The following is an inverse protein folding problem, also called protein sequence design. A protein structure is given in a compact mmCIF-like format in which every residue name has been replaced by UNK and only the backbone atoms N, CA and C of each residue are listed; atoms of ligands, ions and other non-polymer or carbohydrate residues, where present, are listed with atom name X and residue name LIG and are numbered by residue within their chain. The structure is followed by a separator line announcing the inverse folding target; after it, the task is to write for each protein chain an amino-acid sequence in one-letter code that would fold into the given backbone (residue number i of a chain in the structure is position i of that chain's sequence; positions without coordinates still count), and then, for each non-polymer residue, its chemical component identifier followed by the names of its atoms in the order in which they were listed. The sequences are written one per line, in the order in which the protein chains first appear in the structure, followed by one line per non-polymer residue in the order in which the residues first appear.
data_IF_220585314821
#
_entry.id   IF_220585314821
#
_cell.length_a   1.000
_cell.length_b   1.000
_cell.length_c   1.000
_cell.angle_alpha   90.00
_cell.angle_beta   90.00
_cell.angle_gamma   90.00
#
_symmetry.space_group_name_H-M   'P 1'
#
loop_
_entity.id
_entity.type
_entity.pdbx_description
1 polymer ?
#
# COMPACT_ATOMS: atom_id res chain seq x y z
N UNK A 1 20.97 -7.67 -70.71
CA UNK A 1 19.77 -8.85 -69.77
C UNK A 1 19.43 -9.50 -71.50
N UNK A 2 18.76 -10.83 -71.28
CA UNK A 2 17.89 -11.17 -72.43
C UNK A 2 16.33 -11.72 -72.23
N UNK A 3 15.51 -11.37 -72.98
CA UNK A 3 14.33 -11.81 -72.20
C UNK A 3 13.53 -12.35 -73.17
N UNK A 4 12.55 -12.90 -72.69
CA UNK A 4 12.07 -14.41 -74.10
C UNK A 4 10.63 -13.27 -74.06
N UNK A 5 9.94 -12.87 -74.90
CA UNK A 5 8.98 -12.12 -75.51
C UNK A 5 8.02 -13.72 -76.34
N UNK A 6 6.49 -13.51 -76.41
CA UNK A 6 5.94 -14.58 -76.59
C UNK A 6 4.78 -14.30 -77.32
N UNK A 7 4.43 -14.36 -78.48
CA UNK A 7 3.30 -14.01 -78.95
C UNK A 7 1.92 -15.58 -79.29
N UNK A 8 0.83 -15.23 -79.00
CA UNK A 8 -0.19 -16.92 -79.11
C UNK A 8 -1.14 -16.23 -80.68
N UNK A 9 -1.49 -17.57 -81.46
CA UNK A 9 -2.60 -17.09 -81.91
C UNK A 9 -2.77 -16.26 -83.04
N UNK A 10 -1.61 -16.96 -84.03
CA UNK A 10 -1.27 -17.13 -85.64
C UNK A 10 -0.68 -18.49 -86.15
N UNK A 11 0.16 -18.38 -87.19
CA UNK A 11 1.07 -19.38 -87.76
C UNK A 11 2.31 -18.44 -88.61
N UNK A 12 2.05 -17.21 -88.55
CA UNK A 12 2.98 -15.82 -88.97
C UNK A 12 3.22 -15.14 -87.90
N UNK A 13 4.44 -14.59 -87.89
CA UNK A 13 4.76 -13.49 -86.74
C UNK A 13 5.72 -12.62 -87.24
N UNK A 14 5.32 -11.37 -87.34
CA UNK A 14 6.69 -10.32 -87.51
C UNK A 14 6.84 -8.70 -86.12
N UNK A 15 7.91 -9.29 -85.39
CA UNK A 15 8.10 -8.40 -84.37
C UNK A 15 8.81 -6.80 -84.76
N UNK A 16 8.62 -6.02 -84.15
CA UNK A 16 9.58 -4.50 -84.57
C UNK A 16 9.52 -3.60 -83.28
N UNK A 17 10.44 -3.27 -82.38
CA UNK A 17 11.75 -3.61 -83.73
C UNK A 17 12.44 -4.84 -83.41
N UNK A 18 13.16 -4.90 -84.79
CA UNK A 18 13.54 -6.60 -84.82
C UNK A 18 14.97 -6.39 -84.60
N UNK A 19 15.22 -5.33 -84.44
CA UNK A 19 17.43 -4.88 -84.48
C UNK A 19 17.96 -5.30 -83.00
N UNK A 20 17.00 -5.74 -81.94
CA UNK A 20 17.51 -6.16 -80.64
C UNK A 20 16.66 -7.64 -80.45
N UNK A 21 16.29 -8.45 -81.69
CA UNK A 21 15.42 -9.47 -80.94
C UNK A 21 16.35 -10.76 -81.93
N UNK A 22 16.79 -11.93 -81.33
CA UNK A 22 17.33 -12.95 -82.27
C UNK A 22 16.90 -13.70 -82.96
N UNK A 23 15.52 -13.25 -83.65
CA UNK A 23 14.21 -13.93 -84.84
C UNK A 23 13.18 -13.28 -84.57
N UNK A 24 12.71 -11.99 -85.26
CA UNK A 24 11.41 -11.46 -85.15
C UNK A 24 10.59 -12.05 -86.08
N UNK A 25 10.89 -13.52 -86.71
CA UNK A 25 9.94 -14.05 -87.54
C UNK A 25 8.88 -15.27 -86.16
N UNK A 26 9.61 -15.28 -85.12
CA UNK A 26 8.87 -16.63 -84.68
C UNK A 26 7.82 -16.05 -83.59
N UNK A 27 7.07 -16.91 -83.01
CA UNK A 27 6.09 -16.66 -81.69
C UNK A 27 6.81 -16.35 -80.40
N UNK A 28 7.95 -16.56 -79.94
CA UNK A 28 8.63 -16.31 -79.18
C UNK A 28 10.28 -16.09 -79.03
N UNK A 29 10.39 -14.77 -79.50
CA UNK A 29 12.11 -14.72 -79.97
C UNK A 29 12.80 -14.21 -78.26
N UNK A 30 13.99 -14.28 -78.35
CA UNK A 30 14.44 -13.73 -77.20
C UNK A 30 15.17 -12.76 -77.44
N UNK A 31 14.39 -11.15 -76.75
CA UNK A 31 14.92 -9.96 -76.74
C UNK A 31 16.03 -9.33 -75.63
N UNK A 32 17.11 -9.01 -76.63
CA UNK A 32 17.80 -8.52 -75.97
C UNK A 32 17.96 -6.26 -76.16
N UNK A 33 16.86 -5.61 -75.85
CA UNK A 33 17.13 -4.32 -75.76
C UNK A 33 18.49 -3.20 -74.58
N UNK A 34 19.18 -2.38 -75.43
CA UNK A 34 19.26 -2.03 -74.47
C UNK A 34 18.93 -1.12 -73.62
N UNK A 35 17.74 -0.09 -73.96
CA UNK A 35 16.56 0.63 -73.09
C UNK A 35 15.18 -0.13 -73.42
N UNK A 36 14.50 0.68 -72.46
CA UNK A 36 13.12 -0.25 -72.39
C UNK A 36 12.75 0.43 -73.92
N UNK A 37 12.23 -0.90 -74.35
CA UNK A 37 11.90 -0.82 -75.65
C UNK A 37 10.24 -1.61 -75.79
N UNK A 38 9.38 -1.00 -76.33
CA UNK A 38 7.89 -1.65 -76.67
C UNK A 38 8.45 -2.42 -78.07
N UNK A 39 8.00 -3.42 -77.83
CA UNK A 39 7.90 -4.72 -79.39
C UNK A 39 6.60 -4.96 -79.74
N UNK A 40 6.14 -4.14 -81.08
CA UNK A 40 5.02 -4.30 -81.79
C UNK A 40 4.80 -5.85 -82.45
N UNK A 41 3.95 -6.71 -82.31
CA UNK A 41 3.77 -7.84 -83.02
C UNK A 41 2.51 -8.23 -83.97
N UNK A 42 2.95 -8.18 -85.33
CA UNK A 42 2.14 -8.22 -86.44
C UNK A 42 1.65 -10.18 -86.58
N UNK A 43 0.15 -10.70 -86.13
CA UNK A 43 0.22 -11.95 -86.07
C UNK A 43 -0.64 -12.16 -87.05
N UNK A 44 -0.23 -13.29 -88.39
CA UNK A 44 -1.20 -13.80 -89.07
C UNK A 44 -1.59 -15.08 -89.20
N UNK A 45 -3.06 -15.63 -88.90
CA UNK A 45 -3.27 -16.71 -89.09
C UNK A 45 -3.33 -16.97 -90.55
N UNK A 46 -3.77 -19.06 -90.50
CA UNK A 46 -3.99 -19.76 -91.21
C UNK A 46 -5.10 -19.13 -92.57
N UNK A 47 -5.65 -18.24 -92.28
CA UNK A 47 -6.99 -17.41 -92.92
C UNK A 47 -6.55 -16.36 -93.32
N UNK A 48 -5.49 -15.61 -93.39
CA UNK A 48 -4.57 -14.70 -93.73
C UNK A 48 -5.44 -13.41 -92.71
N UNK A 49 -5.99 -13.55 -91.95
CA UNK A 49 -6.03 -12.38 -90.54
C UNK A 49 -5.26 -11.98 -90.21
N UNK A 50 -5.16 -10.44 -90.02
CA UNK A 50 -3.74 -10.01 -89.60
C UNK A 50 -4.39 -9.24 -87.99
N UNK A 51 -3.57 -9.15 -86.66
CA UNK A 51 -4.09 -8.72 -85.86
C UNK A 51 -2.22 -8.16 -85.32
N UNK A 52 -2.30 -6.81 -84.46
CA UNK A 52 -1.64 -6.33 -83.87
C UNK A 52 -1.53 -6.55 -82.54
N UNK A 53 -0.65 -6.53 -81.51
CA UNK A 53 -0.43 -6.39 -79.93
C UNK A 53 0.86 -5.54 -79.82
N UNK A 54 1.20 -5.69 -78.72
CA UNK A 54 2.27 -4.41 -78.45
C UNK A 54 2.94 -5.34 -76.78
N UNK A 55 4.20 -5.36 -76.62
CA UNK A 55 4.64 -5.57 -75.13
C UNK A 55 5.91 -4.69 -75.39
N UNK A 56 6.10 -4.56 -73.84
CA UNK A 56 7.27 -3.79 -73.32
C UNK A 56 8.17 -4.03 -72.48
N UNK A 57 9.46 -4.54 -72.52
CA UNK A 57 10.06 -4.76 -72.20
C UNK A 57 10.73 -3.77 -71.62
N UNK A 58 11.11 -3.55 -70.17
CA UNK A 58 11.43 -2.76 -69.25
C UNK A 58 12.80 -3.09 -69.27
N UNK A 59 13.68 -2.16 -69.53
CA UNK A 59 15.27 -2.31 -68.94
C UNK A 59 15.50 -1.18 -68.37
N UNK A 60 15.82 -1.43 -66.91
CA UNK A 60 16.64 -0.52 -65.90
C UNK A 60 18.11 -0.77 -66.38
N UNK A 61 18.92 0.73 -66.20
CA UNK A 61 19.81 0.64 -66.41
C UNK A 61 20.50 1.54 -65.73
N UNK A 62 20.12 1.67 -64.47
CA UNK A 62 20.50 2.64 -63.46
C UNK A 62 21.06 1.27 -62.30
N UNK A 63 21.82 1.11 -62.20
CA UNK A 63 22.28 0.52 -60.36
C UNK A 63 21.11 1.01 -59.39
N UNK A 64 21.10 0.31 -58.29
CA UNK A 64 20.24 1.16 -57.29
C UNK A 64 21.09 1.77 -56.12
N UNK A 65 20.61 2.95 -55.71
CA UNK A 65 21.28 3.69 -55.12
C UNK A 65 20.47 3.71 -53.41
N UNK A 66 21.30 2.72 -52.87
CA UNK A 66 20.12 2.49 -51.73
C UNK A 66 20.53 3.93 -50.74
N UNK A 67 19.52 5.22 -50.04
CA UNK A 67 19.77 5.61 -49.33
C UNK A 67 18.62 5.24 -48.45
N UNK A 68 19.24 4.81 -46.99
CA UNK A 68 18.66 5.15 -45.33
C UNK A 68 18.55 6.35 -45.03
N UNK A 69 17.57 6.52 -44.10
CA UNK A 69 17.36 7.44 -43.74
C UNK A 69 17.12 7.34 -41.99
N UNK A 70 17.04 8.38 -40.98
CA UNK A 70 15.58 8.51 -39.93
C UNK A 70 16.67 7.98 -38.81
N UNK A 71 17.72 8.27 -37.99
CA UNK A 71 18.90 7.48 -36.76
C UNK A 71 17.75 7.93 -35.58
N UNK A 72 16.65 7.19 -35.51
CA UNK A 72 15.76 7.31 -34.30
C UNK A 72 16.41 7.04 -32.90
N UNK A 73 16.00 8.03 -31.79
CA UNK A 73 16.51 7.80 -30.70
C UNK A 73 15.45 7.22 -29.86
N UNK A 74 15.38 5.98 -29.32
CA UNK A 74 13.96 5.03 -29.01
C UNK A 74 13.92 4.26 -27.42
N UNK A 75 13.55 4.42 -26.27
CA UNK A 75 13.63 4.00 -25.06
C UNK A 75 14.10 2.07 -25.21
N UNK A 76 14.47 1.55 -24.40
CA UNK A 76 14.22 0.58 -24.44
C UNK A 76 12.75 -0.19 -23.77
N UNK A 77 12.64 -1.25 -25.02
CA UNK A 77 11.48 -1.55 -24.97
C UNK A 77 10.50 -1.23 -26.05
N UNK A 78 10.81 0.38 -26.54
CA UNK A 78 9.69 1.20 -27.32
C UNK A 78 10.43 0.65 -29.09
N UNK A 79 9.33 1.23 -29.98
CA UNK A 79 10.03 0.85 -31.62
C UNK A 79 10.59 2.49 -32.15
N UNK A 80 11.04 2.49 -33.46
CA UNK A 80 11.51 3.07 -34.03
C UNK A 80 11.31 2.86 -35.63
N UNK A 81 10.75 3.80 -36.28
CA UNK A 81 10.71 3.63 -37.94
C UNK A 81 11.81 4.18 -38.71
N UNK A 82 12.01 3.72 -39.40
CA UNK A 82 13.48 3.95 -39.93
C UNK A 82 13.06 3.67 -41.73
N UNK A 83 13.86 4.30 -42.52
CA UNK A 83 13.01 4.34 -44.02
C UNK A 83 14.24 4.10 -45.22
N UNK A 84 13.87 3.64 -45.99
CA UNK A 84 14.80 3.62 -46.84
C UNK A 84 14.24 3.89 -48.85
N UNK A 85 14.98 4.28 -49.63
CA UNK A 85 14.69 4.53 -50.67
C UNK A 85 15.38 3.90 -51.99
N UNK A 86 15.72 4.08 -53.14
CA UNK A 86 16.59 3.75 -54.39
C UNK A 86 16.62 2.63 -55.13
N UNK A 87 15.82 1.68 -54.58
CA UNK A 87 15.40 0.60 -55.65
C UNK A 87 13.59 -0.18 -55.63
N UNK A 88 13.56 -1.50 -56.17
CA UNK A 88 12.54 -2.05 -56.78
C UNK A 88 12.26 -3.03 -55.15
N UNK A 89 13.29 -3.26 -54.79
CA UNK A 89 12.86 -4.32 -53.23
C UNK A 89 13.91 -4.01 -51.94
N UNK A 90 13.77 -4.60 -50.89
CA UNK A 90 14.52 -4.06 -49.67
C UNK A 90 14.70 -5.34 -49.14
N UNK A 91 15.50 -5.44 -48.32
CA UNK A 91 15.89 -6.44 -47.11
C UNK A 91 16.64 -6.26 -46.09
N UNK A 92 15.98 -5.86 -44.96
CA UNK A 92 16.67 -5.11 -43.70
C UNK A 92 17.30 -5.83 -42.92
N UNK A 93 18.75 -5.96 -42.25
CA UNK A 93 19.49 -6.61 -41.25
C UNK A 93 19.91 -6.11 -40.28
N UNK A 94 20.03 -6.38 -39.08
CA UNK A 94 18.92 -8.06 -38.46
C UNK A 94 18.12 -7.92 -38.08
N UNK A 95 17.56 -8.66 -38.90
CA UNK A 95 15.62 -9.51 -38.96
C UNK A 95 15.26 -9.58 -37.69
N UNK A 96 16.03 -9.50 -36.42
CA UNK A 96 15.20 -10.48 -35.34
C UNK A 96 14.62 -9.31 -34.24
N UNK A 97 14.65 -8.21 -34.76
CA UNK A 97 14.14 -6.85 -34.34
C UNK A 97 13.09 -5.55 -35.15
N UNK A 98 12.96 -6.12 -36.29
CA UNK A 98 12.48 -5.31 -37.07
C UNK A 98 10.94 -6.39 -37.36
N UNK A 99 10.06 -5.30 -37.77
CA UNK A 99 8.36 -6.13 -38.45
C UNK A 99 8.69 -5.83 -40.05
N UNK A 100 7.99 -5.94 -40.75
CA UNK A 100 8.45 -5.69 -41.94
C UNK A 100 9.37 -5.86 -42.74
N UNK A 101 11.05 -6.38 -42.60
CA UNK A 101 12.39 -6.47 -42.86
C UNK A 101 12.50 -5.85 -44.46
N UNK A 102 11.43 -6.14 -45.24
CA UNK A 102 11.09 -5.99 -46.78
C UNK A 102 10.54 -4.92 -47.28
N UNK A 103 9.96 -4.15 -46.18
CA UNK A 103 9.16 -2.51 -46.46
C UNK A 103 10.42 -1.53 -46.78
N UNK A 104 10.07 -0.69 -47.53
CA UNK A 104 10.81 0.86 -47.84
C UNK A 104 10.57 0.91 -46.00
N UNK A 105 9.82 1.23 -45.28
CA UNK A 105 9.22 1.53 -43.83
C UNK A 105 9.49 0.78 -42.84
N UNK A 106 9.95 -0.07 -42.84
CA UNK A 106 10.02 -1.17 -41.45
C UNK A 106 9.85 -0.36 -39.95
N UNK A 107 9.81 -1.19 -39.01
CA UNK A 107 9.78 -0.27 -37.52
C UNK A 107 10.56 -1.72 -36.38
N UNK A 108 11.42 -0.77 -35.82
CA UNK A 108 12.70 -1.38 -35.46
C UNK A 108 12.16 -1.53 -33.82
N UNK A 109 12.86 -2.41 -33.30
CA UNK A 109 12.52 -2.49 -31.73
C UNK A 109 14.28 -3.31 -31.00
N UNK A 110 14.92 -2.53 -31.53
CA UNK A 110 16.65 -3.16 -30.51
C UNK A 110 16.44 -3.08 -28.94
N UNK A 111 17.11 -3.92 -28.24
CA UNK A 111 17.36 -3.87 -27.03
C UNK A 111 18.81 -3.27 -26.70
N UNK A 112 19.33 -2.78 -27.57
CA UNK A 112 20.93 -1.37 -27.62
C UNK A 112 21.37 -1.07 -29.33
N UNK A 113 22.22 -0.16 -28.94
CA UNK A 113 22.50 0.74 -30.14
C UNK A 113 22.48 -0.50 -30.81
N UNK A 114 21.99 -0.46 -32.65
CA UNK A 114 21.67 -1.08 -32.99
C UNK A 114 22.33 -0.76 -34.29
N UNK A 115 23.13 -1.12 -35.34
CA UNK A 115 23.16 -0.45 -36.86
C UNK A 115 22.24 -1.42 -37.45
N UNK A 116 21.64 -0.95 -38.50
CA UNK A 116 20.35 -1.60 -39.24
C UNK A 116 20.75 -1.25 -40.38
N UNK A 117 21.24 -2.28 -41.41
CA UNK A 117 21.72 -2.13 -42.97
C UNK A 117 20.63 -2.93 -43.65
N UNK A 118 20.50 -1.73 -44.92
CA UNK A 118 19.23 -2.53 -45.81
C UNK A 118 19.54 -2.77 -46.75
N UNK A 119 19.58 -4.02 -47.52
CA UNK A 119 20.21 -4.33 -48.74
C UNK A 119 18.63 -3.89 -49.94
N UNK A 120 18.69 -2.86 -51.18
CA UNK A 120 18.23 -1.92 -51.96
C UNK A 120 18.70 -3.28 -52.90
N UNK A 121 17.57 -3.32 -54.24
CA UNK A 121 17.79 -4.33 -55.13
C UNK A 121 17.17 -3.54 -56.24
N UNK A 122 17.54 -3.61 -57.62
CA UNK A 122 16.38 -3.63 -58.62
C UNK A 122 16.97 -4.77 -59.70
N UNK A 123 16.81 -4.22 -61.42
CA UNK A 123 17.28 -5.55 -61.71
C UNK A 123 18.93 -5.42 -62.47
N UNK A 124 18.81 -4.57 -62.41
CA UNK A 124 20.67 -3.95 -62.50
C UNK A 124 21.49 -4.47 -61.40
N UNK A 125 21.10 -4.61 -60.21
CA UNK A 125 22.14 -5.12 -59.16
C UNK A 125 21.58 -4.86 -58.01
N UNK A 126 22.23 -4.75 -56.34
CA UNK A 126 21.90 -4.63 -55.38
C UNK A 126 23.06 -3.83 -54.72
N UNK A 127 22.54 -2.86 -53.55
CA UNK A 127 23.18 -1.44 -52.94
C UNK A 127 23.07 -1.43 -51.73
N UNK A 128 23.71 -0.89 -50.65
CA UNK A 128 23.69 -1.24 -49.03
C UNK A 128 23.75 0.52 -48.75
N UNK A 129 22.92 1.09 -47.81
CA UNK A 129 23.32 1.43 -46.77
C UNK A 129 22.58 1.17 -45.11
N UNK A 130 22.72 2.28 -44.48
CA UNK A 130 22.48 1.90 -43.26
C UNK A 130 22.28 2.98 -42.29
N UNK A 131 21.49 2.66 -41.01
CA UNK A 131 21.12 3.78 -40.30
C UNK A 131 21.25 3.01 -38.49
N UNK A 132 21.70 3.85 -37.60
CA UNK A 132 22.15 4.01 -36.41
C UNK A 132 20.71 4.53 -35.76
N UNK A 133 19.97 2.86 -34.90
CA UNK A 133 19.04 3.29 -33.49
C UNK A 133 19.58 3.55 -32.64
N UNK A 134 19.38 4.36 -31.85
CA UNK A 134 19.91 4.49 -30.41
C UNK A 134 19.30 4.51 -29.40
N UNK A 135 19.45 3.07 -28.52
CA UNK A 135 18.47 2.90 -27.54
C UNK A 135 19.01 3.28 -26.16
N UNK A 136 17.59 4.41 -25.62
CA UNK A 136 18.15 4.61 -24.52
C UNK A 136 17.39 4.48 -23.30
N UNK A 137 17.91 4.34 -21.97
CA UNK A 137 17.09 3.91 -21.27
C UNK A 137 17.43 4.55 -19.77
N UNK A 138 16.13 5.18 -19.00
CA UNK A 138 16.55 6.31 -17.99
C UNK A 138 16.99 4.97 -16.48
N UNK A 139 18.04 5.25 -15.77
CA UNK A 139 18.41 4.61 -14.93
C UNK A 139 17.88 5.65 -13.90
N UNK A 140 17.35 5.10 -13.02
CA UNK A 140 16.27 5.29 -11.67
C UNK A 140 17.04 4.86 -10.26
N UNK A 141 17.15 5.67 -9.13
CA UNK A 141 17.56 5.11 -7.72
C UNK A 141 16.36 5.51 -6.97
N UNK A 142 16.20 5.09 -6.03
CA UNK A 142 15.26 5.37 -4.70
C UNK A 142 15.99 4.80 -3.73
N UNK A 143 15.78 5.85 -2.71
CA UNK A 143 16.59 5.93 -0.79
C UNK A 143 15.76 6.65 0.26
N UNK A 144 15.51 6.27 0.97
CA UNK A 144 16.34 5.12 1.64
C UNK A 144 15.31 3.68 2.29
N UNK A 145 15.76 2.90 1.91
CA UNK A 145 15.80 1.91 2.55
C UNK A 145 16.27 1.83 4.33
N UNK A 146 14.56 1.74 4.82
CA UNK A 146 14.68 2.09 6.17
C UNK A 146 14.11 1.01 7.36
N UNK A 147 14.40 1.07 8.55
CA UNK A 147 13.40 0.67 9.23
C UNK A 147 12.54 1.89 9.93
N UNK A 148 11.17 1.89 10.60
CA UNK A 148 10.45 3.07 11.12
C UNK A 148 9.55 2.38 12.12
N UNK A 149 8.86 3.52 13.04
CA UNK A 149 8.02 2.94 13.79
C UNK A 149 6.86 3.58 13.20
N UNK A 150 5.90 2.54 13.89
CA UNK A 150 4.32 2.69 12.84
C UNK A 150 3.66 4.32 12.73
N UNK A 151 3.39 4.42 11.49
CA UNK A 151 2.83 6.59 11.48
C UNK A 151 3.88 7.14 11.56
N UNK A 152 5.34 6.61 11.86
CA UNK A 152 6.72 7.78 11.94
C UNK A 152 6.62 8.46 10.09
N UNK A 153 7.12 10.13 9.92
CA UNK A 153 7.11 10.36 8.34
C UNK A 153 8.87 10.28 8.39
N UNK A 154 8.88 9.51 6.92
CA UNK A 154 10.20 9.63 6.31
C UNK A 154 9.62 10.12 4.89
N UNK A 155 11.11 11.03 4.48
CA UNK A 155 11.40 11.38 3.55
C UNK A 155 11.82 10.32 2.34
N UNK A 156 11.03 10.84 0.99
CA UNK A 156 11.50 9.79 0.46
C UNK A 156 12.03 10.42 -1.15
N UNK A 157 13.45 10.05 -1.53
CA UNK A 157 14.31 10.18 -2.50
C UNK A 157 14.58 9.86 -3.61
N UNK A 158 14.80 10.43 -4.79
CA UNK A 158 15.12 9.76 -5.84
C UNK A 158 15.87 10.76 -6.61
N UNK A 159 16.55 9.79 -7.70
CA UNK A 159 17.55 10.35 -8.48
C UNK A 159 17.33 9.93 -10.16
N UNK A 160 18.06 10.14 -10.98
CA UNK A 160 17.89 9.33 -12.55
C UNK A 160 17.12 10.76 -13.44
N UNK A 161 16.20 11.28 -12.73
CA UNK A 161 15.34 11.93 -13.66
C UNK A 161 13.89 12.80 -13.06
N UNK A 162 12.95 13.15 -13.79
CA UNK A 162 12.02 14.08 -13.21
C UNK A 162 10.80 12.73 -12.09
N UNK A 163 10.75 12.66 -11.47
CA UNK A 163 9.56 12.11 -10.81
C UNK A 163 8.14 12.09 -11.41
N UNK A 164 7.53 11.18 -12.27
CA UNK A 164 6.14 11.36 -12.58
C UNK A 164 5.48 10.55 -11.35
N UNK A 165 5.42 9.91 -10.96
CA UNK A 165 4.77 9.08 -9.73
C UNK A 165 5.57 8.02 -8.81
N UNK A 166 4.56 8.29 -7.89
CA UNK A 166 5.18 7.13 -6.55
C UNK A 166 4.31 5.78 -6.79
N UNK A 167 4.31 4.98 -6.32
CA UNK A 167 3.19 3.42 -6.17
C UNK A 167 4.12 2.88 -4.84
N UNK A 168 2.96 2.68 -3.54
CA UNK A 168 1.74 3.77 -3.86
C UNK A 168 1.16 4.63 -3.66
N UNK A 169 0.55 5.15 -4.77
CA UNK A 169 -0.12 6.63 -4.97
C UNK A 169 -0.44 7.62 -4.20
N UNK A 170 -1.47 6.67 -2.98
CA UNK A 170 -2.14 7.15 -1.88
C UNK A 170 -1.32 7.53 -0.50
N UNK A 171 -0.05 6.54 -0.21
CA UNK A 171 0.94 6.38 0.69
C UNK A 171 1.81 7.92 0.55
N UNK A 172 1.84 8.62 0.05
CA UNK A 172 3.09 9.19 -0.85
C UNK A 172 2.62 10.48 -0.84
N UNK A 173 2.75 11.60 0.03
CA UNK A 173 2.07 12.64 -0.38
C UNK A 173 3.59 14.03 -0.33
N UNK A 174 3.14 14.90 -1.27
CA UNK A 174 4.28 16.37 -1.47
C UNK A 174 4.07 17.28 -0.57
N UNK A 175 5.34 17.89 -0.28
CA UNK A 175 5.36 19.09 0.40
C UNK A 175 6.66 19.80 -0.58
N UNK A 176 5.82 20.99 -1.26
CA UNK A 176 6.76 21.49 -2.40
C UNK A 176 7.57 20.63 -2.99
N UNK A 177 8.81 20.34 -3.21
CA UNK A 177 9.66 19.81 -4.52
C UNK A 177 9.68 18.14 -3.63
N UNK A 178 9.35 17.52 -2.60
CA UNK A 178 9.94 16.73 -1.41
C UNK A 178 8.61 15.76 -1.58
N UNK A 179 9.02 14.40 -1.06
CA UNK A 179 8.18 13.31 -1.28
C UNK A 179 8.39 12.69 0.38
N UNK A 180 7.19 12.32 1.00
CA UNK A 180 7.13 12.00 2.23
C UNK A 180 5.74 10.70 2.19
N UNK A 181 6.14 9.87 3.03
CA UNK A 181 5.17 8.62 3.59
C UNK A 181 4.56 8.63 5.22
N UNK A 182 4.03 8.37 5.56
CA UNK A 182 3.89 7.60 7.26
C UNK A 182 3.01 6.22 6.83
N UNK A 183 4.18 5.68 6.46
CA UNK A 183 3.66 3.66 6.84
C UNK A 183 3.23 3.22 8.49
N UNK A 184 2.23 2.20 7.91
CA UNK A 184 1.83 1.92 8.98
C UNK A 184 1.89 0.16 9.14
N UNK A 185 2.23 -0.15 7.73
CA UNK A 185 2.59 -1.77 7.43
C UNK A 185 4.23 -1.10 6.62
N UNK A 186 4.88 -2.48 6.79
CA UNK A 186 5.56 -2.76 5.74
C UNK A 186 5.76 -2.52 4.04
N UNK A 187 5.66 -1.34 3.55
CA UNK A 187 5.62 -1.45 2.12
C UNK A 187 6.57 -1.19 1.44
N UNK A 188 7.06 -1.68 0.15
CA UNK A 188 7.81 -0.90 -0.95
C UNK A 188 7.16 -0.21 -1.71
N UNK A 189 7.87 1.21 -1.55
CA UNK A 189 7.81 2.31 -2.40
C UNK A 189 8.32 2.12 -3.63
N UNK A 190 7.98 2.47 -4.97
CA UNK A 190 8.51 2.18 -6.15
C UNK A 190 8.21 3.79 -7.26
N UNK A 191 9.49 4.23 -7.29
CA UNK A 191 9.40 5.25 -8.35
C UNK A 191 9.49 5.40 -9.94
N UNK A 192 8.56 6.04 -10.14
CA UNK A 192 8.78 5.98 -11.69
C UNK A 192 9.42 7.81 -12.08
N UNK A 193 10.99 7.72 -12.81
CA UNK A 193 11.00 9.31 -13.09
C UNK A 193 11.29 9.10 -14.96
N UNK A 194 11.42 10.00 -15.62
CA UNK A 194 11.80 10.49 -17.09
C UNK A 194 12.90 11.08 -16.89
N UNK A 195 13.61 10.94 -17.65
CA UNK A 195 15.00 11.21 -17.89
C UNK A 195 15.05 12.93 -18.94
N UNK A 196 16.12 13.29 -19.34
CA UNK A 196 15.82 14.71 -20.45
C UNK A 196 15.54 14.24 -21.83
N UNK A 197 15.95 12.83 -22.14
CA UNK A 197 15.10 12.37 -23.59
C UNK A 197 13.81 11.56 -23.44
N UNK A 198 13.15 11.83 -22.26
CA UNK A 198 11.40 11.46 -22.21
C UNK A 198 11.76 9.54 -22.16
N UNK A 199 12.47 9.22 -21.81
CA UNK A 199 12.61 7.92 -21.31
C UNK A 199 12.03 7.68 -19.86
N UNK A 200 11.61 6.37 -19.60
CA UNK A 200 11.20 6.43 -18.01
C UNK A 200 11.91 4.97 -17.48
N UNK A 201 12.29 5.40 -16.22
CA UNK A 201 12.76 4.79 -15.73
C UNK A 201 12.49 4.29 -13.71
N UNK A 202 12.66 3.40 -13.68
CA UNK A 202 11.75 2.58 -12.51
C UNK A 202 12.54 2.29 -11.45
N UNK A 203 12.60 2.79 -10.25
CA UNK A 203 13.48 2.05 -8.91
C UNK A 203 12.32 2.11 -7.33
N UNK A 204 12.99 0.94 -7.04
CA UNK A 204 11.73 0.67 -5.22
C UNK A 204 12.87 0.81 -4.54
N UNK A 205 12.85 1.69 -3.36
CA UNK A 205 13.01 1.07 -2.09
C UNK A 205 11.56 0.35 -0.57
N UNK A 206 12.35 -0.16 0.42
CA UNK A 206 11.69 -0.67 1.08
C UNK A 206 11.87 -0.15 3.03
N UNK A 207 10.25 0.54 2.55
CA UNK A 207 10.34 1.03 4.18
C UNK A 207 9.61 -0.09 5.24
N UNK A 208 10.35 -0.73 6.08
CA UNK A 208 9.83 -1.44 6.73
C UNK A 208 9.82 -1.15 8.43
N UNK A 209 8.46 -1.70 8.56
CA UNK A 209 7.72 -1.17 10.28
C UNK A 209 8.46 -2.03 11.51
N UNK A 210 8.88 -1.02 12.52
CA UNK A 210 9.49 -2.59 13.56
C UNK A 210 7.79 -2.62 14.26
N UNK A 211 8.44 -3.68 14.96
CA UNK A 211 7.33 -4.32 15.87
C UNK A 211 7.11 -3.29 16.84
N UNK A 212 5.77 -2.94 17.60
CA UNK A 212 5.65 -2.18 18.94
C UNK A 212 6.55 -2.38 19.87
N UNK A 213 6.95 -2.47 20.85
CA UNK A 213 8.04 -2.52 21.83
C UNK A 213 7.41 -3.60 23.04
N UNK A 214 7.50 -4.55 24.11
CA UNK A 214 6.68 -5.15 24.97
C UNK A 214 6.77 -4.10 25.52
N UNK A 215 5.25 -4.22 26.17
CA UNK A 215 4.82 -3.29 27.47
C UNK A 215 3.56 -3.94 28.12
N UNK A 216 3.33 -4.05 29.25
CA UNK A 216 2.32 -4.94 29.82
C UNK A 216 2.12 -4.06 31.37
N UNK A 217 1.24 -3.42 31.09
CA UNK A 217 0.89 -2.73 32.54
C UNK A 217 0.35 -3.44 34.09
N UNK A 218 0.64 -4.84 33.92
CA UNK A 218 0.07 -6.18 35.18
C UNK A 218 -1.48 -6.21 35.12
N UNK A 219 -1.67 -7.07 36.13
CA UNK A 219 -3.36 -6.59 35.93
C UNK A 219 -3.93 -5.76 36.64
N UNK A 220 -5.46 -6.22 36.29
CA UNK A 220 -6.27 -4.97 37.25
C UNK A 220 -6.12 -5.29 38.70
N UNK A 221 -6.38 -4.35 39.48
CA UNK A 221 -5.89 -4.75 41.31
C UNK A 221 -7.03 -3.71 41.79
N UNK A 222 -7.54 -4.64 43.02
CA UNK A 222 -7.67 -4.11 43.97
C UNK A 222 -7.51 -3.10 45.32
N UNK A 223 -6.98 -1.80 45.50
CA UNK A 223 -6.22 -1.00 46.26
C UNK A 223 -7.31 -1.38 47.79
N UNK A 224 -6.28 -1.65 48.64
CA UNK A 224 -6.91 -2.57 49.94
C UNK A 224 -6.37 -0.75 50.89
N UNK A 225 -5.20 -0.65 50.88
CA UNK A 225 -4.72 0.30 51.94
C UNK A 225 -4.15 1.91 50.76
N UNK A 226 -4.03 2.89 51.62
CA UNK A 226 -4.14 4.09 51.14
C UNK A 226 -3.37 4.37 49.75
N UNK A 227 -2.21 3.39 49.31
CA UNK A 227 -1.67 3.25 47.95
C UNK A 227 -1.22 1.37 47.62
N UNK A 228 -0.87 1.79 46.25
CA UNK A 228 -0.86 0.39 45.76
C UNK A 228 0.41 0.59 45.08
N UNK A 229 1.44 -0.20 45.25
CA UNK A 229 2.84 -0.49 44.04
C UNK A 229 2.17 -1.37 42.69
N UNK A 230 2.14 -0.38 41.60
CA UNK A 230 1.91 -1.44 40.24
C UNK A 230 3.78 -1.23 39.46
N UNK A 231 3.26 -2.22 38.86
CA UNK A 231 5.20 -2.47 37.97
C UNK A 231 4.72 -2.86 36.76
N UNK A 232 4.78 -1.85 35.67
CA UNK A 232 5.12 -2.36 34.48
C UNK A 232 6.45 -3.17 33.71
N UNK A 233 6.09 -4.13 33.30
CA UNK A 233 7.23 -5.35 32.25
C UNK A 233 7.55 -4.09 31.01
N UNK A 234 8.73 -3.85 30.54
CA UNK A 234 9.16 -3.13 29.53
C UNK A 234 10.48 -2.83 29.37
N UNK A 235 11.17 -2.69 28.35
CA UNK A 235 12.40 -1.68 28.45
C UNK A 235 12.47 -0.57 27.60
N UNK A 236 12.65 0.00 28.60
CA UNK A 236 12.26 2.06 27.35
C UNK A 236 11.99 2.80 28.87
N UNK A 237 11.68 4.10 28.50
CA UNK A 237 11.20 5.10 29.03
C UNK A 237 9.95 4.96 29.03
N UNK A 238 9.33 5.30 30.27
CA UNK A 238 7.61 5.40 31.25
C UNK A 238 7.04 6.07 31.39
N UNK A 239 5.87 6.42 31.27
CA UNK A 239 5.01 7.83 31.27
C UNK A 239 3.08 7.08 31.48
N UNK A 240 2.95 7.32 32.82
CA UNK A 240 1.87 6.89 33.50
C UNK A 240 1.10 8.16 33.57
N UNK A 241 -0.31 7.87 33.00
CA UNK A 241 -1.47 8.63 33.36
C UNK A 241 -2.28 8.18 34.12
N UNK A 242 -3.50 8.77 34.75
CA UNK A 242 -3.29 10.40 35.13
C UNK A 242 -2.18 10.20 36.12
N UNK A 243 -0.94 10.98 36.20
CA UNK A 243 0.25 11.35 37.35
C UNK A 243 -0.14 12.35 38.30
N UNK A 244 -1.26 12.85 38.44
CA UNK A 244 -1.64 13.32 39.89
C UNK A 244 -2.09 11.85 40.98
N UNK A 245 -2.25 10.98 40.81
CA UNK A 245 -2.71 9.71 41.43
C UNK A 245 -1.20 8.91 41.52
N UNK A 246 -0.12 9.58 40.99
CA UNK A 246 1.16 8.38 41.20
C UNK A 246 2.29 8.99 41.52
N UNK A 247 2.84 8.31 42.13
CA UNK A 247 4.19 9.18 43.00
C UNK A 247 5.43 8.72 42.03
N UNK A 248 5.69 8.35 41.40
CA UNK A 248 6.60 9.08 40.36
C UNK A 248 5.86 8.38 38.70
N UNK A 249 5.89 9.25 37.79
CA UNK A 249 5.03 9.05 36.07
C UNK A 249 5.77 8.58 35.20
N UNK A 250 7.30 8.71 35.77
CA UNK A 250 8.31 8.10 34.70
C UNK A 250 8.84 6.68 35.10
N UNK A 251 8.38 5.89 36.39
CA UNK A 251 9.47 5.10 36.82
C UNK A 251 8.75 3.68 36.34
N UNK A 252 9.37 2.45 35.94
CA UNK A 252 9.04 1.38 35.64
C UNK A 252 7.92 0.90 37.09
N UNK A 253 8.25 1.02 37.76
CA UNK A 253 7.91 0.82 39.20
C UNK A 253 7.35 1.89 40.58
N UNK A 254 6.18 2.51 40.75
CA UNK A 254 5.67 3.42 40.76
C UNK A 254 4.17 3.12 41.85
N UNK A 255 4.19 3.81 43.25
CA UNK A 255 3.08 3.95 43.96
C UNK A 255 1.83 4.36 43.51
N UNK A 256 0.72 4.00 43.47
CA UNK A 256 -0.68 4.81 42.68
C UNK A 256 -1.75 4.55 44.05
N UNK A 257 -2.04 6.19 44.31
CA UNK A 257 -2.99 6.29 45.27
C UNK A 257 -4.60 6.75 44.77
N UNK A 258 -5.26 6.31 43.63
CA UNK A 258 -6.48 6.95 43.45
C UNK A 258 -7.66 6.79 44.48
N UNK A 259 -8.70 7.84 44.44
CA UNK A 259 -9.54 8.04 45.36
C UNK A 259 -11.01 7.52 44.79
N UNK A 260 -10.89 7.11 43.93
CA UNK A 260 -12.30 6.06 42.95
C UNK A 260 -11.30 5.51 42.36
N UNK A 261 -12.22 4.73 41.33
CA UNK A 261 -11.77 3.35 40.85
C UNK A 261 -11.67 3.91 39.14
N UNK A 262 -10.21 3.89 39.54
CA UNK A 262 -9.24 4.68 38.18
C UNK A 262 -8.30 3.70 37.39
N UNK A 263 -8.52 4.05 35.80
CA UNK A 263 -7.74 3.12 35.44
C UNK A 263 -6.05 3.62 34.78
N UNK A 264 -4.90 3.42 34.98
CA UNK A 264 -3.95 3.95 34.76
C UNK A 264 -3.93 3.29 33.38
N UNK A 265 -3.49 4.44 32.59
CA UNK A 265 -2.46 4.19 31.39
C UNK A 265 -1.07 4.62 31.15
N UNK A 266 -0.29 3.67 30.94
CA UNK A 266 1.20 3.74 31.02
C UNK A 266 1.85 3.78 29.14
N UNK A 267 2.73 4.80 29.05
CA UNK A 267 3.09 4.97 27.73
C UNK A 267 4.60 4.38 28.07
N UNK A 268 4.95 3.60 27.44
CA UNK A 268 6.76 3.24 26.71
C UNK A 268 7.52 3.73 25.44
N UNK A 269 8.41 4.04 25.64
CA UNK A 269 9.45 4.64 24.64
C UNK A 269 10.43 3.67 24.97
N UNK A 270 10.87 3.03 23.46
CA UNK A 270 12.48 2.31 23.71
C UNK A 270 13.11 3.15 22.92
N UNK A 271 14.41 2.34 22.74
CA UNK A 271 15.45 3.41 22.55
C UNK A 271 15.63 3.97 21.05
N UNK A 272 14.75 3.08 20.44
CA UNK A 272 14.54 3.40 18.82
C UNK A 272 13.58 4.31 18.38
N UNK A 273 13.14 4.70 19.35
CA UNK A 273 11.50 5.93 19.76
C UNK A 273 10.51 5.34 19.54
N UNK A 274 10.21 4.19 19.20
CA UNK A 274 8.71 3.26 19.17
C UNK A 274 8.26 3.37 20.08
N UNK A 275 6.81 3.54 20.53
CA UNK A 275 5.72 3.97 21.73
C UNK A 275 4.55 2.66 21.25
N UNK A 276 4.36 2.14 23.04
CA UNK A 276 3.04 1.40 22.77
C UNK A 276 2.53 2.07 24.03
N UNK A 277 1.56 1.40 24.53
CA UNK A 277 0.62 1.69 25.52
C UNK A 277 -0.15 0.34 26.21
N UNK A 278 -0.31 0.52 27.52
CA UNK A 278 -1.00 -0.28 27.99
C UNK A 278 -1.64 -0.06 29.71
N UNK A 279 -2.83 -0.57 29.70
CA UNK A 279 -3.55 -0.21 30.99
C UNK A 279 -3.80 -0.75 32.26
N UNK A 280 -3.87 -0.88 32.98
CA UNK A 280 -4.04 -1.32 34.41
C UNK A 280 -5.40 -0.69 35.22
N UNK A 281 -6.05 -1.25 35.84
CA UNK A 281 -7.30 -0.31 36.57
C UNK A 281 -7.36 -0.73 37.88
N UNK A 282 -7.66 0.22 38.51
CA UNK A 282 -7.52 0.50 40.41
C UNK A 282 -8.58 0.55 40.84
N UNK A 283 -9.15 -0.89 41.33
CA UNK A 283 -11.07 -1.00 42.19
C UNK A 283 -10.64 -0.25 42.79
N UNK A 284 -11.40 0.71 43.16
CA UNK A 284 -11.46 1.66 44.89
C UNK A 284 -13.07 1.59 44.87
N UNK A 285 -13.42 0.37 45.31
CA UNK A 285 -15.01 0.11 46.88
C UNK A 285 -14.80 0.36 47.85
N UNK A 286 -15.89 0.94 48.60
CA UNK A 286 -16.37 0.93 50.31
C UNK A 286 -17.52 0.56 50.20
N UNK A 287 -18.12 -0.70 51.16
CA UNK A 287 -19.34 -1.02 51.13
C UNK A 287 -19.57 -1.10 52.32
N UNK A 288 -20.71 -0.83 52.58
CA UNK A 288 -21.89 -0.78 53.74
C UNK A 288 -22.90 -1.89 53.60
N UNK A 289 -23.15 -3.12 53.92
CA UNK A 289 -24.67 -3.46 54.44
C UNK A 289 -25.60 -3.79 55.69
N UNK A 290 -26.30 -3.13 55.67
CA UNK A 290 -27.43 -3.02 56.32
C UNK A 290 -28.12 -4.07 56.75
N UNK A 291 -28.36 -4.73 57.43
CA UNK A 291 -29.79 -6.00 57.37
C UNK A 291 -31.24 -5.31 57.69
N UNK A 292 -32.39 -5.73 57.33
CA UNK A 292 -33.41 -5.51 57.18
C UNK A 292 -34.41 -5.49 58.16
N UNK A 293 -34.06 -6.95 59.20
CA UNK A 293 -34.63 -7.36 59.89
C UNK A 293 -33.37 -7.87 61.28
N UNK A 294 -34.05 -8.37 62.05
CA UNK A 294 -33.73 -9.08 63.20
C UNK A 294 -34.41 -9.96 64.52
N UNK A 295 -34.22 -10.66 65.24
CA UNK A 295 -35.05 -11.46 66.00
C UNK A 295 -34.77 -11.48 67.45
N UNK A 296 -34.41 -10.50 68.57
CA UNK A 296 -34.25 -10.79 70.01
C UNK A 296 -34.36 -11.37 71.13
N UNK A 297 -34.33 -12.69 70.11
CA UNK A 297 -35.24 -13.93 71.12
C UNK A 297 -34.22 -14.58 71.80
N UNK A 298 -32.78 -14.69 72.25
CA UNK A 298 -31.85 -15.30 72.79
C UNK A 298 -31.32 -16.39 72.21
N UNK A 299 -31.72 -16.71 70.89
CA UNK A 299 -31.09 -18.22 70.52
C UNK A 299 -30.02 -18.45 70.11
N UNK A 300 -29.26 -17.13 70.04
CA UNK A 300 -27.98 -16.93 69.30
C UNK A 300 -27.96 -16.23 68.11
N UNK A 301 -28.86 -16.70 67.07
CA UNK A 301 -29.28 -16.26 65.66
C UNK A 301 -29.87 -14.96 65.52
N UNK A 302 -29.56 -14.03 64.89
CA UNK A 302 -30.01 -12.91 64.48
C UNK A 302 -30.33 -11.66 65.65
N UNK A 303 -29.87 -12.24 66.45
CA UNK A 303 -30.53 -11.23 68.34
C UNK A 303 -29.99 -9.69 68.20
N UNK A 304 -29.26 -9.32 67.28
CA UNK A 304 -28.33 -8.51 67.30
C UNK A 304 -28.35 -7.72 66.27
N UNK A 305 -28.92 -6.54 65.60
CA UNK A 305 -28.51 -5.49 64.24
C UNK A 305 -26.95 -5.13 64.62
N UNK A 306 -26.92 -5.39 63.94
CA UNK A 306 -25.29 -4.80 63.26
C UNK A 306 -25.40 -4.09 61.70
N UNK A 307 -24.37 -3.39 61.47
CA UNK A 307 -23.69 -3.32 59.98
C UNK A 307 -22.35 -4.03 59.93
N UNK A 308 -22.67 -4.44 58.69
CA UNK A 308 -21.15 -5.01 58.07
C UNK A 308 -20.86 -3.75 57.08
N UNK A 309 -19.52 -3.68 57.55
CA UNK A 309 -18.68 -3.19 56.70
C UNK A 309 -17.46 -3.70 55.77
N UNK A 310 -17.02 -3.08 54.63
CA UNK A 310 -15.87 -2.87 54.05
C UNK A 310 -14.81 -1.78 53.24
N UNK A 311 -13.84 -2.06 53.61
CA UNK A 311 -13.30 -0.32 54.18
C UNK A 311 -13.58 0.88 54.37
N UNK A 312 -14.64 0.66 55.58
CA UNK A 312 -14.55 1.98 56.37
C UNK A 312 -13.90 2.04 57.52
N UNK A 313 -13.21 3.22 57.98
CA UNK A 313 -12.75 3.59 59.58
C UNK A 313 -13.18 3.91 60.56
N UNK A 314 -14.23 4.42 60.37
CA UNK A 314 -15.07 5.14 60.74
C UNK A 314 -16.41 5.26 60.73
N UNK A 315 -17.29 4.73 61.84
CA UNK A 315 -18.83 4.62 61.84
C UNK A 315 -19.82 4.89 62.79
N UNK A 316 -20.83 5.43 63.04
CA UNK A 316 -21.85 5.33 63.75
C UNK A 316 -23.08 4.81 63.15
N UNK A 317 -23.30 4.47 64.27
CA UNK A 317 -25.20 3.72 63.88
C UNK A 317 -26.04 4.10 65.22
N UNK A 318 -26.90 4.94 64.48
CA UNK A 318 -28.07 5.08 65.41
C UNK A 318 -29.21 4.63 65.07
N UNK A 319 -30.25 4.28 65.90
CA UNK A 319 -31.33 3.82 65.77
C UNK A 319 -32.37 4.54 66.79
N UNK A 320 -33.80 4.48 65.76
CA UNK A 320 -34.46 5.51 66.60
C UNK A 320 -36.30 5.07 66.10
N UNK A 321 -36.91 4.87 67.28
CA UNK A 321 -38.26 4.93 67.00
C UNK A 321 -38.98 5.73 66.14
N UNK A 322 -40.26 5.62 65.73
CA UNK A 322 -41.65 6.00 64.65
C UNK A 322 -40.84 7.72 65.32
N UNK A 323 -41.27 7.79 66.09
CA UNK A 323 -40.83 9.24 66.74
C UNK A 323 -40.02 10.37 66.83
N UNK A 324 -38.77 9.65 66.77
CA UNK A 324 -37.47 9.93 66.52
C UNK A 324 -36.67 9.71 67.98
N UNK A 325 -36.96 9.34 68.79
CA UNK A 325 -36.33 9.03 69.96
C UNK A 325 -35.41 7.61 69.76
N UNK A 326 -34.01 8.56 69.98
CA UNK A 326 -32.71 7.63 70.07
C UNK A 326 -32.68 6.31 71.21
N UNK A 327 -32.93 5.40 70.52
CA UNK A 327 -33.30 4.43 71.48
C UNK A 327 -31.78 3.40 71.73
N UNK A 328 -30.65 3.56 70.35
CA UNK A 328 -29.41 3.30 70.58
C UNK A 328 -28.61 3.74 69.81
N UNK A 329 -27.18 4.09 69.91
CA UNK A 329 -26.10 4.55 69.84
C UNK A 329 -24.73 3.71 69.71
N UNK A 330 -23.98 3.70 68.83
CA UNK A 330 -22.62 3.19 69.26
C UNK A 330 -21.91 3.58 67.94
N UNK A 331 -20.58 3.69 68.15
CA UNK A 331 -19.59 3.76 67.11
C UNK A 331 -18.38 3.21 66.77
N UNK A 332 -18.64 2.16 67.31
CA UNK A 332 -18.00 0.43 67.72
C UNK A 332 -18.68 -0.33 66.86
N UNK A 333 -18.02 -0.70 65.93
CA UNK A 333 -18.69 -1.93 64.54
C UNK A 333 -18.63 -2.86 64.99
N UNK A 334 -17.89 -3.97 65.93
CA UNK A 334 -18.37 -4.84 66.51
C UNK A 334 -20.09 -4.66 67.93
N UNK A 335 -20.56 -3.31 67.92
CA UNK A 335 -21.50 -3.31 69.22
C UNK A 335 -22.74 -2.58 68.07
N UNK A 336 -23.85 -4.19 68.22
CA UNK A 336 -24.87 -4.05 68.03
C UNK A 336 -26.23 -3.95 68.61
N UNK A 337 -27.47 -3.26 68.11
CA UNK A 337 -28.30 -3.32 68.70
C UNK A 337 -29.30 -4.51 68.94
N UNK A 338 -29.45 -5.24 70.54
CA UNK A 338 -30.06 -5.97 70.96
C UNK A 338 -31.17 -6.12 70.85
N UNK A 339 -31.91 -4.62 70.84
CA UNK A 339 -33.97 -4.79 70.76
C UNK A 339 -34.08 -4.25 71.98
N UNK A 340 -33.26 -3.79 72.46
CA UNK A 340 -33.32 -3.60 74.64
C UNK A 340 -33.05 -1.93 74.54
N UNK A 341 -34.02 -1.37 75.23
CA UNK A 341 -34.08 0.07 75.42
C UNK A 341 -34.73 0.17 77.06
N UNK A 342 -33.89 1.02 78.05
CA UNK A 342 -34.11 1.34 79.45
C UNK A 342 -34.50 -0.18 80.26
N UNK A 343 -33.14 -0.82 79.97
CA UNK A 343 -33.80 -2.19 80.31
C UNK A 343 -35.10 -2.91 79.99
N UNK A 344 -35.81 -2.44 78.88
CA UNK A 344 -37.00 -3.77 78.77
C UNK A 344 -36.78 -3.90 76.85
N UNK A 345 -37.00 -5.04 76.79
CA UNK A 345 -37.25 -5.50 75.05
C UNK A 345 -37.82 -3.90 74.32
N UNK A 346 -38.00 -3.67 73.22
CA UNK A 346 -38.44 -2.85 72.54
C UNK A 346 -39.80 -3.60 72.06
N UNK A 347 -40.65 -2.83 70.90
CA UNK A 347 -42.13 -3.40 70.80
C UNK A 347 -41.69 -4.50 69.38
N UNK A 348 -42.28 -5.36 68.78
CA UNK A 348 -42.21 -5.71 67.57
C UNK A 348 -43.22 -4.46 66.77
N UNK A 349 -41.52 -3.36 66.33
CA UNK A 349 -41.99 -2.59 64.89
C UNK A 349 -41.23 -2.72 64.03
N UNK A 350 -41.01 -1.61 63.33
CA UNK A 350 -40.14 -1.15 62.66
C UNK A 350 -39.30 0.40 62.83
N UNK A 351 -38.03 0.32 63.13
CA UNK A 351 -37.11 0.73 63.78
C UNK A 351 -36.55 1.81 62.36
N UNK A 352 -36.02 2.78 62.83
CA UNK A 352 -35.14 3.75 61.81
C UNK A 352 -33.75 3.53 62.50
N UNK A 353 -33.02 3.63 61.06
CA UNK A 353 -31.29 3.49 61.52
C UNK A 353 -30.66 4.46 60.55
N UNK A 354 -30.13 5.36 61.08
CA UNK A 354 -28.68 5.88 60.29
C UNK A 354 -27.73 5.22 61.07
N UNK A 355 -26.73 5.61 59.44
CA UNK A 355 -25.45 4.90 59.79
C UNK A 355 -24.58 6.45 59.11
N UNK A 356 -24.29 7.15 59.85
CA UNK A 356 -22.87 7.86 59.30
C UNK A 356 -21.51 7.05 59.05
N UNK A 357 -21.17 7.22 58.24
CA UNK A 357 -19.26 6.87 57.91
C UNK A 357 -18.60 7.47 57.40
N UNK A 358 -16.93 7.40 57.27
CA UNK A 358 -16.33 7.95 57.13
C UNK A 358 -15.07 5.98 56.34
N UNK A 359 -14.69 6.61 54.93
CA UNK A 359 -14.33 5.42 54.56
C UNK A 359 -12.41 5.78 54.82
N UNK A 360 -11.76 4.47 54.48
CA UNK A 360 -10.45 4.35 54.62
C UNK A 360 -9.91 5.95 53.50
N UNK A 361 -10.39 6.39 52.56
CA UNK A 361 -9.78 7.44 51.87
C UNK A 361 -10.17 8.64 52.47
N UNK A 362 -10.97 8.74 53.79
CA UNK A 362 -11.35 9.74 54.29
C UNK A 362 -12.68 10.93 53.99
N UNK A 363 -13.46 9.34 53.15
CA UNK A 363 -14.86 10.18 52.50
C UNK A 363 -15.80 9.91 53.68
N UNK A 364 -16.51 11.06 53.62
CA UNK A 364 -17.93 11.00 54.84
C UNK A 364 -18.81 10.57 54.07
N UNK A 365 -20.02 9.77 54.75
CA UNK A 365 -20.94 9.69 53.73
C UNK A 365 -22.30 9.16 55.07
N UNK A 366 -23.67 9.14 54.26
CA UNK A 366 -24.99 8.61 55.48
C UNK A 366 -25.57 7.60 54.64
N UNK A 367 -25.93 6.98 55.72
CA UNK A 367 -27.42 6.12 55.24
C UNK A 367 -28.44 5.84 55.97
N UNK A 368 -29.65 5.89 55.83
CA UNK A 368 -30.30 5.83 56.37
C UNK A 368 -31.74 5.04 56.08
N UNK A 369 -32.23 3.99 56.44
CA UNK A 369 -33.38 3.07 56.07
C UNK A 369 -33.96 2.75 57.41
N UNK A 370 -34.53 1.31 57.63
CA UNK A 370 -35.15 1.13 58.21
C UNK A 370 -34.57 -0.76 58.47
N UNK A 371 -34.83 -1.23 59.82
CA UNK A 371 -34.69 -2.42 60.46
C UNK A 371 -36.13 -2.92 61.09
N UNK A 372 -36.54 -4.52 60.83
CA UNK A 372 -38.07 -4.79 61.14
C UNK A 372 -37.69 -5.41 62.58
N UNK A 373 -38.14 -5.30 63.91
CA UNK A 373 -37.62 -6.34 65.02
C UNK A 373 -38.85 -6.94 64.90
N UNK A 374 -38.78 -8.41 64.82
CA UNK A 374 -39.46 -9.59 64.56
C UNK A 374 -39.26 -10.70 65.78
N UNK A 375 -40.29 -10.80 65.97
CA UNK A 375 -40.32 -12.35 67.58
C UNK A 375 -41.43 -13.12 67.11
#
# INVERSE_FOLDING_TARGET
MNTQISATGGIDYLWFPAATLDNANIANPVATPGVTTTYNVTITDINGCVWDTSMTVITDSVPPIANAWNDPIVCLGDSGQIFASGGGSYFWTPTNTIINPNSSSPIVFPSQNTQYTVEVANACGVDYDSVIVQVRFAVADAWPDTMVCPNQEVQLFSSGGNVISWNPVNAVYQIANDYFTRPNISTEYMVTIEDSAGCQGQASLNINILPPPFLDAGEDQWLFEDSLLINAAGVGNFAWSPSIFVSCDTCQNTSVFPNKTTTFTVMLTDSLGCTNSDQVTIFVTSEIWVPNAFTPNGDGTNDVFFVKTFRIKELELYIFDRWGEQLFYSDDLNIGWDGIYKGTLVKNDTYVWKVTYKDVLGRRGELIGTVTLVR
#
